data_IF_790647680492
#
_entry.id   IF_790647680492
#
_cell.length_a   1.000
_cell.length_b   1.000
_cell.length_c   1.000
_cell.angle_alpha   90.00
_cell.angle_beta   90.00
_cell.angle_gamma   90.00
#
_symmetry.space_group_name_H-M   'P 1'
#
loop_
_entity.id
_entity.type
_entity.pdbx_description
1 polymer ?
#
# COMPACT_ATOMS: atom_id res chain seq x y z
N UNK A 1 -40.58 -5.36 6.69
CA UNK A 1 -41.10 -5.31 7.85
C UNK A 1 -39.80 -5.55 9.03
N UNK A 2 -39.19 -4.71 9.01
CA UNK A 2 -38.81 -3.68 10.10
C UNK A 2 -38.01 -4.13 11.09
N UNK A 3 -36.64 -3.75 11.64
CA UNK A 3 -36.07 -3.28 12.38
C UNK A 3 -36.70 -2.66 13.54
N UNK A 4 -36.58 -2.79 14.73
CA UNK A 4 -35.10 -1.92 15.32
C UNK A 4 -34.31 -2.31 16.81
N UNK A 5 -32.87 -1.83 16.46
CA UNK A 5 -32.53 -0.80 17.33
C UNK A 5 -32.45 -1.04 19.17
N UNK A 6 -31.23 -1.83 19.81
CA UNK A 6 -30.95 -1.20 21.39
C UNK A 6 -29.63 -0.61 21.22
N UNK A 7 -29.31 0.68 20.67
CA UNK A 7 -29.36 1.81 21.89
C UNK A 7 -27.98 1.91 22.66
N UNK A 8 -27.31 3.43 21.89
CA UNK A 8 -26.22 3.81 22.56
C UNK A 8 -26.96 4.82 23.69
N UNK A 9 -26.06 4.90 24.93
CA UNK A 9 -26.17 4.98 26.48
C UNK A 9 -26.08 6.57 26.26
N UNK A 10 -27.07 7.44 26.43
CA UNK A 10 -26.56 8.91 26.58
C UNK A 10 -26.68 9.19 28.34
N UNK A 11 -25.58 10.43 28.04
CA UNK A 11 -26.25 11.24 29.69
C UNK A 11 -24.51 12.33 30.30
N UNK A 12 -24.61 13.23 30.29
CA UNK A 12 -25.26 14.78 30.02
C UNK A 12 -24.79 16.13 30.00
N UNK A 13 -24.61 17.26 29.86
CA UNK A 13 -23.92 18.31 29.34
C UNK A 13 -23.86 18.74 31.23
N UNK A 14 -22.67 19.29 31.17
CA UNK A 14 -22.60 20.65 32.46
C UNK A 14 -21.80 22.30 31.72
N UNK A 15 -22.56 22.83 32.15
CA UNK A 15 -22.75 24.41 31.96
C UNK A 15 -21.53 25.01 31.85
N UNK A 16 -20.60 26.28 31.04
CA UNK A 16 -19.73 26.81 31.48
C UNK A 16 -19.42 28.39 32.44
N UNK A 17 -19.59 28.20 33.56
CA UNK A 17 -19.34 29.74 33.99
C UNK A 17 -18.49 29.54 35.42
N UNK A 18 -17.47 30.69 35.25
CA UNK A 18 -16.76 31.08 36.42
C UNK A 18 -15.38 30.74 36.39
N UNK A 19 -14.37 31.51 36.04
CA UNK A 19 -13.14 31.65 36.51
C UNK A 19 -12.98 31.64 38.42
N UNK A 20 -12.15 31.59 38.51
CA UNK A 20 -11.15 31.90 39.68
C UNK A 20 -9.92 30.77 40.29
N UNK A 21 -9.08 31.56 40.44
CA UNK A 21 -7.55 31.33 41.35
C UNK A 21 -7.74 30.32 42.27
N UNK A 22 -6.96 29.18 42.15
CA UNK A 22 -6.15 28.52 43.21
C UNK A 22 -5.49 27.75 42.56
N UNK A 23 -4.45 28.38 43.98
CA UNK A 23 -2.57 27.55 43.59
C UNK A 23 -2.08 26.41 44.08
N UNK A 24 -2.47 25.60 43.36
CA UNK A 24 -2.06 24.19 43.91
C UNK A 24 -0.34 23.75 43.83
N UNK A 25 0.45 23.03 44.40
CA UNK A 25 1.57 23.23 45.01
C UNK A 25 2.40 21.77 43.85
N UNK A 26 3.07 21.51 43.68
CA UNK A 26 3.38 20.27 42.90
C UNK A 26 3.54 19.53 43.68
N UNK A 27 2.85 18.46 43.86
CA UNK A 27 2.93 17.09 44.74
C UNK A 27 4.11 16.24 43.42
N UNK A 28 4.87 15.78 44.07
CA UNK A 28 6.54 15.27 43.51
C UNK A 28 6.10 13.95 43.99
N UNK A 29 5.18 13.16 43.30
CA UNK A 29 4.75 11.38 43.36
C UNK A 29 5.49 11.53 41.68
N UNK A 30 6.97 11.23 41.91
CA UNK A 30 8.00 10.83 40.26
C UNK A 30 7.81 9.07 40.55
N UNK A 31 6.34 9.54 39.53
CA UNK A 31 6.24 7.81 38.79
C UNK A 31 7.12 7.87 37.62
N UNK A 32 8.04 6.69 37.99
CA UNK A 32 9.75 6.12 37.00
C UNK A 32 8.69 5.58 36.27
N UNK A 33 7.70 5.78 35.72
CA UNK A 33 7.46 5.51 34.09
C UNK A 33 8.27 6.86 33.59
N UNK A 34 9.34 6.05 32.61
CA UNK A 34 10.24 6.32 31.49
C UNK A 34 9.36 7.32 30.94
N UNK A 35 9.58 8.13 30.37
CA UNK A 35 9.10 9.78 29.11
C UNK A 35 9.93 9.20 27.93
N UNK A 36 9.18 8.64 27.34
CA UNK A 36 9.39 8.02 26.21
C UNK A 36 9.19 9.34 25.16
N UNK A 37 8.25 10.08 25.39
CA UNK A 37 7.91 11.26 24.76
C UNK A 37 9.38 12.23 24.61
N UNK A 38 9.72 12.62 25.83
CA UNK A 38 10.70 13.39 26.02
C UNK A 38 12.11 12.70 25.09
N UNK A 39 12.34 11.45 24.54
CA UNK A 39 13.16 10.87 23.69
C UNK A 39 13.05 11.36 22.47
N UNK A 40 12.32 12.09 21.80
CA UNK A 40 11.81 12.98 20.87
C UNK A 40 12.03 14.58 20.47
N UNK A 41 12.34 15.29 21.16
CA UNK A 41 13.21 16.48 21.11
C UNK A 41 14.68 16.33 20.40
N UNK A 42 15.63 17.20 20.46
CA UNK A 42 17.27 16.88 19.70
C UNK A 42 17.30 15.31 20.35
N UNK A 43 16.64 14.63 20.83
CA UNK A 43 16.86 13.07 21.10
C UNK A 43 17.07 12.32 20.46
N UNK A 44 17.63 11.04 20.21
CA UNK A 44 17.75 10.05 19.65
C UNK A 44 16.63 9.53 18.35
N UNK A 45 15.56 9.70 18.78
CA UNK A 45 14.13 9.19 17.99
C UNK A 45 14.66 9.17 16.77
N UNK A 46 14.63 10.18 16.29
CA UNK A 46 14.69 10.53 14.30
C UNK A 46 16.14 9.79 14.11
N UNK A 47 17.37 9.02 14.55
CA UNK A 47 18.48 8.68 14.65
C UNK A 47 17.52 6.68 14.47
N UNK A 48 16.91 6.72 15.27
CA UNK A 48 16.24 5.46 15.60
C UNK A 48 15.64 4.98 14.83
N UNK A 49 14.79 5.86 14.44
CA UNK A 49 13.60 6.12 13.26
C UNK A 49 14.57 5.61 11.66
N UNK A 50 15.31 6.31 11.16
CA UNK A 50 16.35 5.97 10.45
C UNK A 50 16.82 4.24 10.33
N UNK A 51 17.47 4.01 11.37
CA UNK A 51 18.34 2.69 11.71
C UNK A 51 17.04 1.56 11.41
N UNK A 52 16.31 1.51 12.49
CA UNK A 52 14.78 0.60 11.97
C UNK A 52 14.59 0.55 10.65
N UNK A 53 14.46 2.18 9.80
CA UNK A 53 13.63 2.28 8.24
C UNK A 53 14.86 1.02 7.25
N UNK A 54 16.09 1.59 7.85
CA UNK A 54 17.61 0.88 6.84
C UNK A 54 17.59 -0.12 6.82
N UNK A 55 17.65 -1.29 8.50
CA UNK A 55 17.91 -1.91 7.96
C UNK A 55 17.01 -3.37 9.00
N UNK A 56 15.84 -2.88 8.92
CA UNK A 56 14.09 -3.42 10.15
C UNK A 56 13.11 -3.86 8.80
N UNK A 57 12.37 -4.92 9.64
CA UNK A 57 11.15 -4.84 8.58
C UNK A 57 10.10 -3.81 8.86
N UNK A 58 9.97 -3.40 7.99
CA UNK A 58 8.67 -2.05 7.64
C UNK A 58 7.64 -2.39 8.90
N UNK A 59 6.91 -3.47 9.23
CA UNK A 59 6.34 -3.55 10.15
C UNK A 59 7.15 -3.09 11.25
N UNK A 60 7.82 -3.58 11.89
CA UNK A 60 8.77 -2.45 13.38
C UNK A 60 9.08 -0.92 12.95
N UNK A 61 9.14 -0.57 11.53
CA UNK A 61 9.58 0.56 11.30
C UNK A 61 7.42 1.53 11.63
N UNK A 62 6.84 0.72 11.00
CA UNK A 62 5.23 1.15 11.15
C UNK A 62 4.96 0.96 12.70
N UNK A 63 5.09 0.26 13.47
CA UNK A 63 5.20 -0.11 15.15
C UNK A 63 6.10 1.02 15.89
N UNK A 64 7.10 1.04 15.34
CA UNK A 64 7.91 2.55 15.61
C UNK A 64 7.45 4.19 15.84
N UNK A 65 6.39 4.06 14.82
CA UNK A 65 5.92 5.29 14.72
C UNK A 65 4.44 5.48 14.97
N UNK A 66 4.04 4.41 15.58
CA UNK A 66 2.74 4.08 16.40
C UNK A 66 2.72 4.43 17.43
N UNK A 67 3.76 4.91 18.18
CA UNK A 67 4.17 4.52 19.88
C UNK A 67 3.11 5.81 20.24
N UNK A 68 4.12 6.94 19.72
CA UNK A 68 3.11 8.05 20.12
C UNK A 68 3.47 9.01 19.59
N UNK A 69 2.58 10.36 18.81
CA UNK A 69 2.72 11.59 17.92
C UNK A 69 3.69 12.46 18.07
N UNK A 70 4.72 12.48 19.08
CA UNK A 70 5.79 12.74 19.13
C UNK A 70 7.06 12.32 18.46
N UNK A 71 6.99 10.50 18.66
CA UNK A 71 7.51 9.91 18.25
C UNK A 71 7.54 9.58 16.78
N UNK A 72 6.06 9.61 15.89
CA UNK A 72 5.86 9.94 14.55
C UNK A 72 6.07 11.20 14.25
N UNK A 73 6.17 12.12 14.52
CA UNK A 73 6.91 13.42 13.80
C UNK A 73 8.72 13.46 13.73
N UNK A 74 9.12 12.49 14.28
CA UNK A 74 11.00 12.55 14.46
C UNK A 74 10.98 11.70 13.86
N UNK A 75 10.01 10.79 12.65
CA UNK A 75 10.41 9.51 12.44
C UNK A 75 10.26 10.49 10.29
N UNK A 76 10.90 9.65 9.46
CA UNK A 76 10.67 10.15 8.60
C UNK A 76 9.26 9.70 7.49
N UNK A 77 8.73 10.64 7.26
CA UNK A 77 7.30 10.65 6.83
C UNK A 77 7.80 9.37 5.59
N UNK A 78 6.69 8.55 4.98
CA UNK A 78 6.70 7.69 4.01
C UNK A 78 7.01 8.33 2.99
N UNK A 79 6.07 9.74 2.52
CA UNK A 79 5.71 10.55 1.51
C UNK A 79 7.09 11.11 1.24
N UNK A 80 7.66 11.52 2.36
CA UNK A 80 9.11 12.71 2.20
C UNK A 80 10.38 12.04 1.95
N UNK A 81 10.58 10.53 1.70
CA UNK A 81 11.58 9.81 1.46
C UNK A 81 11.96 9.95 0.28
N UNK A 82 13.33 9.87 -0.35
CA UNK A 82 13.97 10.14 -1.76
C UNK A 82 12.69 9.28 -2.81
N UNK A 83 12.55 7.89 -2.06
CA UNK A 83 11.64 7.11 -2.91
C UNK A 83 9.99 7.24 -2.82
N UNK A 84 9.89 8.33 -2.45
CA UNK A 84 8.26 8.37 -1.93
C UNK A 84 7.66 7.25 -1.45
N UNK A 85 6.09 6.82 -1.54
CA UNK A 85 5.95 5.55 -1.61
C UNK A 85 6.23 4.19 -2.27
N UNK A 86 7.43 4.73 -3.03
CA UNK A 86 7.71 3.34 -3.75
C UNK A 86 9.48 3.17 -3.50
N UNK A 87 9.75 4.34 -2.13
CA UNK A 87 11.26 3.85 -1.24
C UNK A 87 11.06 1.82 -1.08
N UNK A 88 12.36 1.79 -1.33
CA UNK A 88 12.62 0.04 -1.76
C UNK A 88 12.43 -0.64 0.07
N UNK A 89 12.65 0.30 0.48
CA UNK A 89 12.82 0.56 2.64
C UNK A 89 11.39 -0.09 3.33
N UNK A 90 10.47 0.49 2.52
CA UNK A 90 9.32 0.55 2.84
C UNK A 90 8.46 -0.96 2.49
N UNK A 91 9.40 -1.48 1.46
CA UNK A 91 8.40 -2.70 0.58
C UNK A 91 8.48 -4.12 1.91
N UNK A 92 7.47 -4.65 1.61
CA UNK A 92 7.02 -5.88 3.04
C UNK A 92 7.11 -7.03 2.23
N UNK A 93 8.49 -7.18 2.02
CA UNK A 93 8.90 -8.02 0.92
C UNK A 93 8.92 -9.75 1.95
N UNK A 94 9.33 -9.60 2.87
CA UNK A 94 8.56 -10.46 3.81
C UNK A 94 7.51 -11.13 4.29
N UNK A 95 6.50 -10.09 3.42
CA UNK A 95 4.86 -10.59 3.93
C UNK A 95 4.04 -10.80 2.89
N UNK A 96 3.52 -12.00 3.17
CA UNK A 96 2.64 -12.50 2.22
C UNK A 96 1.38 -12.80 2.67
N UNK A 97 0.50 -12.08 1.48
CA UNK A 97 -0.84 -12.14 1.61
C UNK A 97 -1.53 -13.18 1.79
N UNK A 98 -2.11 -13.74 3.36
CA UNK A 98 -2.99 -15.11 3.29
C UNK A 98 -4.72 -14.56 2.86
N UNK A 99 -5.13 -15.97 2.06
CA UNK A 99 -6.18 -15.82 1.67
C UNK A 99 -7.53 -15.54 2.03
N UNK A 100 -8.38 -14.57 1.32
CA UNK A 100 -9.46 -13.98 0.58
C UNK A 100 -10.91 -14.26 1.27
N UNK A 101 -10.61 -15.33 1.70
CA UNK A 101 -11.88 -16.21 2.27
C UNK A 101 -12.62 -16.10 3.88
N UNK A 102 -11.86 -15.91 4.10
CA UNK A 102 -11.93 -15.86 6.22
C UNK A 102 -12.81 -14.93 6.72
N UNK A 103 -12.42 -13.32 6.15
CA UNK A 103 -12.96 -12.35 7.10
C UNK A 103 -13.58 -11.16 6.53
N UNK A 104 -14.05 -11.38 5.45
CA UNK A 104 -15.02 -10.38 4.36
C UNK A 104 -13.32 -9.78 3.67
N UNK A 105 -13.71 -8.71 2.60
CA UNK A 105 -12.73 -8.00 1.66
C UNK A 105 -12.02 -7.04 2.42
N UNK A 106 -12.61 -6.43 3.16
CA UNK A 106 -11.67 -5.49 3.80
C UNK A 106 -10.43 -6.02 4.74
N UNK A 107 -10.74 -6.78 5.38
CA UNK A 107 -10.20 -7.77 6.48
C UNK A 107 -8.99 -8.48 6.19
N UNK A 108 -7.61 -8.04 6.03
CA UNK A 108 -6.68 -9.01 5.29
C UNK A 108 -5.63 -9.52 6.20
N UNK A 109 -5.27 -10.46 6.36
CA UNK A 109 -4.00 -11.47 7.26
C UNK A 109 -2.60 -11.48 6.11
N UNK A 110 -1.58 -11.09 7.18
CA UNK A 110 -0.14 -11.24 6.61
C UNK A 110 0.53 -11.68 7.31
N UNK A 111 1.18 -12.76 6.50
CA UNK A 111 2.10 -13.54 7.39
C UNK A 111 3.65 -13.26 6.93
N UNK A 112 4.45 -12.95 7.75
CA UNK A 112 5.89 -12.68 7.86
C UNK A 112 6.56 -14.32 7.72
N UNK A 113 7.32 -14.52 6.32
CA UNK A 113 7.66 -15.92 6.02
C UNK A 113 9.13 -16.03 6.47
N UNK A 114 9.77 -15.13 7.50
CA UNK A 114 10.87 -15.35 8.20
C UNK A 114 10.73 -15.85 9.00
N UNK A 115 9.74 -14.67 9.69
CA UNK A 115 9.65 -14.86 11.57
C UNK A 115 8.26 -15.80 11.53
N UNK A 116 7.48 -16.04 10.79
CA UNK A 116 6.42 -16.54 11.46
C UNK A 116 5.48 -15.87 11.94
N UNK A 117 5.55 -14.36 12.27
CA UNK A 117 4.65 -13.46 12.40
C UNK A 117 3.53 -13.00 12.00
N UNK A 118 2.42 -13.41 12.30
CA UNK A 118 1.11 -13.08 11.48
C UNK A 118 0.34 -11.71 12.09
N UNK A 119 -0.20 -10.87 10.91
CA UNK A 119 -1.18 -9.85 11.58
C UNK A 119 -2.21 -9.57 10.87
N UNK A 120 -3.36 -8.96 11.14
CA UNK A 120 -4.30 -8.56 10.76
C UNK A 120 -4.52 -7.33 10.21
N UNK A 121 -4.64 -6.97 8.96
CA UNK A 121 -5.06 -5.28 8.79
C UNK A 121 -6.29 -5.24 8.05
N UNK A 122 -6.95 -3.63 8.47
CA UNK A 122 -7.89 -3.10 7.79
C UNK A 122 -8.00 -2.60 6.82
N UNK A 123 -7.95 -2.88 5.27
CA UNK A 123 -7.82 -2.20 3.94
C UNK A 123 -8.97 -1.75 3.22
N UNK A 124 -9.57 -0.71 4.36
CA UNK A 124 -10.61 0.04 3.25
C UNK A 124 -10.16 0.42 1.86
N UNK A 125 -9.37 0.69 1.31
CA UNK A 125 -8.63 0.93 -0.26
C UNK A 125 -8.88 -0.52 -0.96
N UNK A 126 -9.43 -1.94 -0.30
CA UNK A 126 -10.41 -3.24 -1.05
C UNK A 126 -11.63 -3.20 -0.75
N UNK A 127 -12.06 -2.09 -0.11
CA UNK A 127 -13.92 -1.40 -0.68
C UNK A 127 -14.03 -1.69 -1.64
N UNK A 128 -15.74 -1.76 -1.81
CA UNK A 128 -16.33 -1.71 -3.20
C UNK A 128 -16.19 -0.79 -4.83
N UNK A 129 -15.06 0.34 -4.45
CA UNK A 129 -14.48 0.78 -5.34
C UNK A 129 -12.94 0.41 -6.17
N UNK A 130 -12.36 -0.88 -5.13
CA UNK A 130 -11.10 -1.19 -5.75
C UNK A 130 -10.97 -2.65 -5.96
N UNK A 131 -10.77 -3.40 -7.13
CA UNK A 131 -10.52 -4.42 -7.67
C UNK A 131 -8.81 -4.98 -7.09
N UNK A 132 -8.73 -5.99 -6.30
CA UNK A 132 -7.38 -6.40 -6.67
C UNK A 132 -7.66 -7.19 -7.36
N UNK A 133 -5.77 -6.98 -8.28
CA UNK A 133 -5.77 -7.72 -9.41
C UNK A 133 -4.34 -8.37 -9.24
N UNK A 134 -3.39 -7.66 -8.53
CA UNK A 134 -2.01 -8.97 -8.33
C UNK A 134 -1.35 -8.72 -7.02
N UNK A 135 -0.43 -9.63 -6.33
CA UNK A 135 0.71 -9.05 -5.64
C UNK A 135 2.37 -8.75 -6.21
N UNK A 136 2.40 -8.00 -5.64
CA UNK A 136 3.81 -7.74 -6.02
C UNK A 136 5.23 -8.52 -5.35
N UNK A 137 6.47 -9.60 -5.95
CA UNK A 137 7.35 -10.03 -5.59
C UNK A 137 7.59 -9.32 -3.99
N UNK A 138 7.50 -8.02 -4.05
CA UNK A 138 8.21 -6.87 -2.64
C UNK A 138 6.76 -6.64 -1.84
N UNK A 139 5.76 -7.20 -2.01
CA UNK A 139 4.76 -7.38 -1.08
C UNK A 139 3.88 -5.81 -1.16
N UNK A 140 3.71 -5.22 -2.39
CA UNK A 140 2.78 -4.42 -2.70
C UNK A 140 1.36 -4.90 -3.71
N UNK A 141 0.17 -4.64 -3.00
CA UNK A 141 -1.04 -4.87 -3.87
C UNK A 141 -1.37 -4.04 -5.21
N UNK A 142 -1.31 -5.00 -6.63
CA UNK A 142 -1.76 -4.01 -7.18
C UNK A 142 -3.62 -3.75 -7.35
N UNK A 143 -3.95 -2.48 -7.51
CA UNK A 143 -5.54 -2.30 -7.81
C UNK A 143 -6.25 -1.71 -8.85
N UNK A 144 -6.68 -1.95 -9.46
CA UNK A 144 -8.01 -1.01 -10.11
C UNK A 144 -8.78 -0.52 -9.40
N UNK A 145 -8.68 1.19 -9.63
CA UNK A 145 -10.38 1.78 -9.23
C UNK A 145 -11.26 1.53 -10.07
N UNK A 146 -12.47 1.33 -10.26
CA UNK A 146 -13.19 0.38 -10.91
C UNK A 146 -14.19 1.98 -11.60
N UNK A 147 -14.14 3.04 -10.95
CA UNK A 147 -14.67 4.04 -11.40
C UNK A 147 -13.98 5.13 -12.13
N UNK A 148 -12.58 4.94 -12.17
CA UNK A 148 -11.28 5.59 -12.89
C UNK A 148 -10.54 5.22 -13.62
N UNK A 149 -10.92 4.22 -13.84
CA UNK A 149 -9.89 2.79 -13.97
C UNK A 149 -8.15 3.30 -13.89
N UNK A 150 -7.88 3.87 -13.05
CA UNK A 150 -6.91 4.13 -12.52
C UNK A 150 -6.12 2.98 -11.74
N UNK A 151 -5.36 2.25 -11.71
CA UNK A 151 -4.38 1.64 -11.23
C UNK A 151 -3.64 2.19 -10.29
N UNK A 152 -3.74 1.44 -9.21
CA UNK A 152 -2.69 1.74 -7.60
C UNK A 152 -2.16 0.74 -7.56
N UNK A 153 -1.06 1.23 -6.68
CA UNK A 153 0.39 0.16 -6.17
C UNK A 153 0.05 0.57 -4.73
N UNK A 154 -0.60 -0.36 -3.83
CA UNK A 154 -1.07 -0.15 -2.21
C UNK A 154 0.10 -0.85 -1.59
N UNK A 155 0.88 -0.33 -0.50
CA UNK A 155 1.78 -0.72 0.92
C UNK A 155 0.47 -0.98 1.73
N UNK A 156 0.10 -2.00 1.81
CA UNK A 156 -0.55 -2.62 2.90
C UNK A 156 -0.35 -2.38 4.46
N UNK A 157 1.07 -2.39 4.40
CA UNK A 157 1.71 -2.00 6.03
C UNK A 157 1.90 -0.43 6.09
N UNK A 158 1.92 0.23 4.98
CA UNK A 158 1.92 2.14 5.10
C UNK A 158 0.99 2.62 4.68
N UNK A 159 0.36 1.67 4.44
CA UNK A 159 -1.13 2.30 3.58
C UNK A 159 -1.12 3.64 2.71
N UNK A 160 0.19 3.16 2.08
CA UNK A 160 0.64 4.35 0.94
C UNK A 160 -0.02 3.36 -0.70
N UNK A 161 -0.75 4.79 -0.93
CA UNK A 161 -0.88 4.65 -2.56
C UNK A 161 -0.38 5.38 -3.57
N UNK A 162 0.02 4.43 -4.68
CA UNK A 162 1.14 5.20 -5.79
C UNK A 162 0.10 5.01 -6.95
N UNK A 163 -0.68 6.26 -7.52
CA UNK A 163 -1.12 5.97 -8.91
C UNK A 163 -0.71 5.86 -10.17
N UNK A 164 -0.78 4.81 -10.80
CA UNK A 164 -0.52 4.18 -11.82
C UNK A 164 -1.13 5.38 -13.42
N UNK A 165 -1.11 5.13 -14.56
CA UNK A 165 -1.94 5.89 -15.72
C UNK A 165 -2.59 4.82 -15.48
N UNK A 166 -4.48 5.78 -15.60
CA UNK A 166 -5.30 4.45 -16.24
C UNK A 166 -4.94 3.71 -17.37
N UNK A 167 -6.07 2.42 -17.16
CA UNK A 167 -5.70 1.48 -18.31
C UNK A 167 -6.63 1.34 -19.21
N UNK A 168 -7.08 2.40 -19.69
CA UNK A 168 -8.26 3.03 -20.69
C UNK A 168 -7.00 2.98 -21.87
N UNK A 169 -6.38 3.50 -21.98
CA UNK A 169 -5.15 3.63 -23.20
C UNK A 169 -4.82 1.92 -23.90
N UNK A 170 -4.94 1.07 -22.44
CA UNK A 170 -4.77 -0.66 -23.08
C UNK A 170 -5.65 -1.03 -23.22
N UNK A 171 -6.84 -0.77 -23.20
CA UNK A 171 -8.26 -1.86 -23.39
C UNK A 171 -8.44 -1.53 -25.27
N UNK A 172 -8.50 -3.35 -25.10
CA UNK A 172 -9.26 -3.60 -26.46
C UNK A 172 -10.42 -2.65 -26.94
N UNK A 173 -10.97 -2.71 -27.95
CA UNK A 173 -11.94 -2.39 -28.89
C UNK A 173 -13.37 -2.93 -27.73
N UNK A 174 -13.67 -4.05 -27.89
CA UNK A 174 -14.74 -4.37 -27.22
C UNK A 174 -14.72 -4.30 -25.53
N UNK A 175 -13.78 -3.91 -25.04
CA UNK A 175 -13.87 -3.24 -23.44
C UNK A 175 -14.07 -2.41 -23.26
N UNK A 176 -13.43 -1.31 -24.45
CA UNK A 176 -13.90 -0.09 -24.44
C UNK A 176 -15.21 0.29 -24.84
N UNK A 177 -16.28 -0.47 -25.71
CA UNK A 177 -17.65 -0.13 -25.96
C UNK A 177 -18.26 -0.64 -24.91
N UNK A 178 -18.22 -2.33 -24.27
CA UNK A 178 -18.43 -1.94 -23.20
C UNK A 178 -18.59 -1.22 -22.11
N UNK A 179 -17.36 -1.18 -21.60
CA UNK A 179 -17.57 1.02 -20.99
C UNK A 179 -18.02 1.70 -21.48
N UNK A 180 -17.95 2.04 -23.06
CA UNK A 180 -18.66 3.26 -23.22
C UNK A 180 -20.31 2.99 -22.95
N UNK A 181 -21.10 1.86 -22.71
CA UNK A 181 -22.20 1.34 -22.69
C UNK A 181 -22.71 1.13 -21.15
N UNK A 182 -21.59 1.74 -20.10
CA UNK A 182 -21.97 1.26 -19.09
C UNK A 182 -21.51 -0.01 -17.90
N UNK A 183 -21.04 -0.81 -18.85
CA UNK A 183 -20.82 -2.26 -18.59
C UNK A 183 -19.42 -2.47 -17.61
N UNK A 184 -19.41 -3.02 -16.52
CA UNK A 184 -17.97 -3.76 -16.16
C UNK A 184 -17.51 -4.46 -17.02
N UNK A 185 -16.15 -4.03 -17.21
CA UNK A 185 -15.36 -4.80 -18.00
C UNK A 185 -13.82 -5.37 -17.32
N UNK A 186 -14.25 -4.88 -15.38
CA UNK A 186 -12.92 -5.45 -14.91
C UNK A 186 -12.89 -6.63 -14.68
N UNK A 187 -13.94 -7.78 -14.44
CA UNK A 187 -14.41 -8.97 -14.94
C UNK A 187 -13.18 -9.76 -15.85
N UNK A 188 -12.96 -8.87 -17.14
CA UNK A 188 -12.18 -9.51 -17.88
C UNK A 188 -10.59 -9.05 -17.83
N UNK A 189 -10.23 -7.80 -16.77
CA UNK A 189 -8.49 -7.92 -16.12
C UNK A 189 -8.23 -8.52 -15.86
N UNK A 190 -7.47 -9.34 -16.49
CA UNK A 190 -6.31 -10.21 -15.83
C UNK A 190 -4.99 -9.87 -15.75
N UNK A 191 -4.61 -10.20 -14.95
CA UNK A 191 -2.97 -10.15 -14.69
C UNK A 191 -2.28 -11.22 -14.32
N UNK A 192 -1.13 -11.82 -14.62
CA UNK A 192 -0.16 -12.74 -14.71
C UNK A 192 0.89 -12.70 -13.86
N UNK A 193 1.75 -10.76 -14.29
CA UNK A 193 2.79 -10.46 -13.94
C UNK A 193 2.77 -9.28 -13.50
N UNK A 194 3.38 -8.90 -12.31
CA UNK A 194 3.55 -7.32 -12.05
C UNK A 194 4.93 -7.49 -11.14
N UNK A 195 5.93 -6.34 -11.46
CA UNK A 195 7.27 -6.41 -10.92
C UNK A 195 7.37 -5.08 -10.88
N UNK A 196 7.91 -4.42 -9.99
CA UNK A 196 8.67 -3.14 -9.66
C UNK A 196 10.14 -3.08 -10.18
N UNK A 197 10.64 -2.05 -11.43
CA UNK A 197 12.00 -2.25 -11.93
C UNK A 197 12.43 -1.04 -11.02
N UNK A 198 13.69 -1.03 -10.44
CA UNK A 198 14.45 0.13 -10.13
C UNK A 198 15.60 0.16 -10.40
N UNK A 199 16.08 1.68 -12.12
CA UNK A 199 17.00 1.79 -12.61
C UNK A 199 17.31 3.37 -12.14
N UNK A 200 17.26 4.13 -13.21
CA UNK A 200 17.20 5.70 -12.88
C UNK A 200 15.58 5.96 -12.46
N UNK A 201 15.08 5.42 -13.39
CA UNK A 201 13.84 5.70 -12.26
C UNK A 201 12.66 4.26 -11.98
N UNK A 202 11.89 4.43 -10.52
CA UNK A 202 10.55 3.37 -10.22
C UNK A 202 10.04 3.26 -11.60
N UNK A 203 9.87 1.86 -12.33
CA UNK A 203 8.95 1.90 -13.01
C UNK A 203 8.20 0.53 -12.33
N UNK A 204 6.57 0.38 -12.83
CA UNK A 204 6.08 -1.20 -12.63
C UNK A 204 5.68 -1.41 -13.78
N UNK A 205 5.67 -2.61 -14.10
CA UNK A 205 5.62 -3.58 -14.95
C UNK A 205 4.59 -4.30 -14.90
N UNK A 206 3.41 -4.75 -15.44
CA UNK A 206 2.59 -5.02 -15.71
C UNK A 206 2.21 -6.26 -17.10
N UNK A 207 1.55 -7.00 -16.81
CA UNK A 207 1.59 -8.16 -18.04
C UNK A 207 0.24 -8.30 -17.67
N UNK A 208 -0.97 -7.72 -18.97
CA UNK A 208 -2.32 -7.86 -18.71
C UNK A 208 -2.52 -9.57 -19.71
N UNK A 209 -3.59 -10.06 -19.04
CA UNK A 209 -4.08 -11.20 -19.84
C UNK A 209 -5.05 -10.71 -21.21
N UNK A 210 -5.90 -9.81 -20.01
CA UNK A 210 -6.90 -9.06 -21.17
C UNK A 210 -7.10 -7.99 -21.27
N UNK A 211 -6.29 -7.06 -21.81
CA UNK A 211 -5.58 -7.18 -22.92
C UNK A 211 -4.76 -7.86 -22.78
N UNK A 212 -4.00 -8.56 -23.97
CA UNK A 212 -2.54 -9.58 -23.78
C UNK A 212 -1.49 -8.78 -24.23
N UNK A 213 -1.08 -7.60 -23.39
CA UNK A 213 -0.09 -6.80 -23.44
C UNK A 213 0.50 -6.71 -22.07
N UNK A 214 1.86 -6.59 -22.49
CA UNK A 214 2.93 -6.09 -21.15
C UNK A 214 3.26 -4.46 -21.12
N UNK A 215 3.18 -3.89 -20.32
CA UNK A 215 2.97 -2.71 -20.30
C UNK A 215 3.99 -2.30 -18.65
N UNK A 216 4.83 -1.06 -19.32
CA UNK A 216 5.05 -0.45 -18.21
C UNK A 216 5.04 1.32 -18.09
N UNK A 217 5.02 1.29 -16.84
CA UNK A 217 4.58 3.45 -16.42
C UNK A 217 5.58 3.58 -15.17
N UNK A 218 5.83 4.66 -15.33
CA UNK A 218 6.53 5.63 -14.08
C UNK A 218 5.18 6.17 -13.40
N UNK A 219 5.43 5.72 -11.92
CA UNK A 219 4.54 6.45 -10.78
C UNK A 219 4.12 7.69 -11.48
N UNK A 220 2.69 8.75 -11.60
CA UNK A 220 2.25 9.66 -12.14
C UNK A 220 2.48 9.65 -13.57
N UNK A 221 2.89 8.78 -14.37
CA UNK A 221 2.67 9.36 -15.89
C UNK A 221 1.20 9.15 -16.30
N UNK A 222 1.03 10.04 -17.48
CA UNK A 222 -0.38 9.57 -17.80
C UNK A 222 -0.86 8.69 -18.43
N UNK A 223 0.33 7.99 -18.91
CA UNK A 223 0.04 6.62 -19.96
C UNK A 223 1.16 5.28 -19.90
N UNK A 224 0.64 4.25 -19.85
CA UNK A 224 1.49 3.30 -19.81
C UNK A 224 1.95 3.09 -21.29
N UNK A 225 3.40 2.64 -21.05
CA UNK A 225 3.95 2.61 -22.42
C UNK A 225 4.00 0.76 -22.84
N UNK A 226 3.21 0.57 -23.60
CA UNK A 226 3.28 -1.03 -24.65
C UNK A 226 4.34 -1.17 -25.05
N UNK A 227 5.23 -2.50 -24.25
CA UNK A 227 6.40 -3.07 -24.49
C UNK A 227 6.47 -4.30 -25.19
N UNK A 228 5.67 -4.94 -25.64
CA UNK A 228 5.05 -6.00 -25.85
C UNK A 228 3.30 -6.31 -25.93
N UNK A 229 3.08 -6.75 -27.14
CA UNK A 229 1.85 -7.12 -27.12
C UNK A 229 1.55 -8.66 -27.74
N UNK A 230 2.77 -9.67 -27.37
CA UNK A 230 2.68 -10.85 -28.38
C UNK A 230 2.53 -11.65 -27.32
N UNK A 231 2.88 -13.17 -27.63
CA UNK A 231 2.66 -14.26 -27.00
C UNK A 231 3.22 -14.29 -26.28
N UNK A 232 3.22 -13.61 -24.38
CA UNK A 232 4.34 -14.42 -23.31
C UNK A 232 3.48 -15.76 -22.51
N UNK A 233 3.92 -16.45 -22.59
CA UNK A 233 3.97 -17.71 -21.87
C UNK A 233 3.97 -17.64 -19.93
N UNK A 234 5.06 -16.99 -19.98
CA UNK A 234 4.87 -17.16 -18.41
C UNK A 234 5.58 -15.47 -18.13
N UNK A 235 5.80 -15.06 -16.71
CA UNK A 235 6.72 -13.41 -16.32
C UNK A 235 7.54 -13.79 -14.96
N UNK A 236 8.53 -13.42 -14.37
CA UNK A 236 9.02 -13.53 -13.44
C UNK A 236 9.88 -12.18 -13.17
N UNK A 237 9.64 -11.84 -12.00
CA UNK A 237 10.98 -10.71 -11.33
C UNK A 237 11.99 -11.82 -10.69
N UNK A 238 13.38 -11.67 -11.09
CA UNK A 238 14.52 -11.97 -10.69
C UNK A 238 15.47 -11.21 -10.53
N UNK A 239 16.18 -10.51 -8.88
CA UNK A 239 17.14 -9.82 -9.01
C UNK A 239 16.50 -8.07 -9.29
N UNK A 240 15.37 -8.27 -9.61
CA UNK A 240 15.37 -6.69 -10.01
C UNK A 240 14.62 -6.45 -11.26
N UNK A 241 15.21 -7.32 -11.98
CA UNK A 241 14.61 -7.25 -13.47
C UNK A 241 13.46 -8.46 -13.73
N UNK A 242 12.78 -7.79 -14.70
CA UNK A 242 11.11 -8.40 -15.26
C UNK A 242 12.17 -9.66 -16.30
N UNK A 243 11.68 -10.74 -16.39
CA UNK A 243 11.96 -11.42 -17.26
C UNK A 243 10.56 -12.26 -17.80
N UNK A 244 10.46 -12.44 -19.20
CA UNK A 244 9.38 -13.26 -19.75
C UNK A 244 9.63 -14.05 -20.10
N UNK A 245 8.75 -14.94 -20.55
CA UNK A 245 8.97 -16.59 -21.55
C UNK A 245 8.22 -16.42 -23.05
N UNK A 246 8.53 -16.63 -23.64
CA UNK A 246 7.59 -17.11 -25.12
C UNK A 246 8.18 -18.63 -25.39
N UNK A 247 7.14 -18.91 -26.55
CA UNK A 247 7.15 -20.28 -26.90
C UNK A 247 8.56 -20.84 -27.68
N UNK A 248 9.07 -19.81 -28.05
CA UNK A 248 10.81 -19.51 -28.60
C UNK A 248 12.15 -19.28 -27.74
N UNK A 249 11.54 -18.02 -26.81
CA UNK A 249 13.43 -17.18 -25.87
C UNK A 249 12.65 -16.93 -24.90
N UNK A 250 13.71 -17.11 -23.59
CA UNK A 250 13.30 -16.15 -22.55
C UNK A 250 14.13 -14.62 -23.18
N UNK A 251 13.18 -13.66 -22.46
CA UNK A 251 12.73 -11.84 -23.01
C UNK A 251 13.46 -11.24 -21.62
N UNK A 252 14.44 -10.20 -22.05
CA UNK A 252 14.27 -9.25 -20.95
C UNK A 252 13.82 -8.06 -21.96
N UNK A 253 12.54 -7.54 -21.17
CA UNK A 253 11.72 -6.14 -21.92
C UNK A 253 13.25 -5.09 -21.88
N UNK A 254 13.53 -4.68 -23.29
CA UNK A 254 13.65 -3.35 -22.82
C UNK A 254 13.41 -2.06 -22.15
N UNK A 255 13.26 -1.50 -21.41
CA UNK A 255 13.47 -0.42 -20.05
C UNK A 255 13.54 1.04 -20.34
N UNK A 256 14.14 1.22 -21.70
CA UNK A 256 14.75 2.58 -21.79
C UNK A 256 13.58 3.56 -22.67
#
# INVERSE_FOLDING_TARGET
MMDPLSSCGAKRARTALGGETSSALPSSHGSCTRDWVNLCGDGPTGLIAELVLAGGDVADYVRFRAVCSPWRRCSPAPRDLPGGGLDRRLFPRRWIMLDKALVGPRCQRFLNISTGKCIRMDLPELDDEHRFLALTPEGLLLLLHESTPVVRLLNPLTRQLIDLPPITGLLTREQRQARRLGHDFAPDLRVDGVGIVADDATMVIVRFLFPTVLAIAKPGSERWTVVNSGNISSTIIFAGRFYCTTSRAVMMPDMH
#
